data_IF_257103640869
#
_entry.id   IF_257103640869
#
_cell.length_a   1.000
_cell.length_b   1.000
_cell.length_c   1.000
_cell.angle_alpha   90.00
_cell.angle_beta   90.00
_cell.angle_gamma   90.00
#
_symmetry.space_group_name_H-M   'P 1'
#
loop_
_entity.id
_entity.type
_entity.pdbx_description
1 polymer ?
#
# COMPACT_ATOMS: atom_id res chain seq x y z
N UNK A 1 4.97 21.31 14.68
CA UNK A 1 4.45 20.88 13.56
C UNK A 1 4.04 20.01 13.86
N UNK A 2 3.14 18.88 13.12
CA UNK A 2 2.23 17.94 13.29
C UNK A 2 3.43 16.62 12.86
N UNK A 3 3.49 15.89 13.88
CA UNK A 3 5.00 14.43 13.12
C UNK A 3 4.47 13.66 12.28
N UNK A 4 5.46 14.32 11.20
CA UNK A 4 5.80 13.59 10.25
C UNK A 4 5.10 11.90 10.02
N UNK A 5 4.20 11.32 9.82
CA UNK A 5 3.70 9.98 9.98
C UNK A 5 4.88 9.20 9.11
N UNK A 6 5.89 9.21 9.21
CA UNK A 6 6.58 8.26 8.79
C UNK A 6 6.64 6.64 8.39
N UNK A 7 5.77 5.97 9.17
CA UNK A 7 5.22 4.63 8.46
C UNK A 7 4.34 5.07 7.95
N UNK A 8 3.28 5.99 7.95
CA UNK A 8 2.30 6.46 7.01
C UNK A 8 2.35 6.28 5.19
N UNK A 9 3.49 7.62 5.47
CA UNK A 9 4.41 7.33 3.74
C UNK A 9 4.50 6.36 3.46
N UNK A 10 5.81 5.50 4.09
CA UNK A 10 6.49 4.16 3.57
C UNK A 10 5.55 3.56 3.21
N UNK A 11 4.09 3.19 3.89
CA UNK A 11 3.03 2.45 3.40
C UNK A 11 2.38 2.82 2.26
N UNK A 12 2.76 4.31 2.06
CA UNK A 12 1.73 4.79 0.64
C UNK A 12 2.58 4.79 -0.49
N UNK A 13 4.42 4.51 -0.12
CA UNK A 13 4.72 4.50 -1.44
C UNK A 13 4.35 3.01 -1.53
N UNK A 14 4.58 2.21 -0.57
CA UNK A 14 4.35 0.49 -1.19
C UNK A 14 3.38 0.04 -1.90
N UNK A 15 2.19 1.07 -1.39
CA UNK A 15 0.82 1.23 -2.36
C UNK A 15 1.03 1.50 -3.45
N UNK A 16 1.52 2.69 -3.82
CA UNK A 16 1.69 3.18 -5.23
C UNK A 16 2.23 1.92 -6.19
N UNK A 17 3.72 1.30 -5.51
CA UNK A 17 4.41 0.19 -6.07
C UNK A 17 3.47 -0.31 -6.69
N UNK A 18 2.44 -1.10 -5.98
CA UNK A 18 1.44 -2.59 -5.80
C UNK A 18 0.84 -2.54 -7.27
N UNK A 19 0.23 -0.56 -7.23
CA UNK A 19 -0.51 -0.42 -7.90
C UNK A 19 0.20 0.42 -9.71
N UNK A 20 1.42 0.45 -9.22
CA UNK A 20 2.30 0.18 -10.68
C UNK A 20 2.59 -1.31 -11.45
N UNK A 21 2.99 -1.98 -10.19
CA UNK A 21 2.80 -3.20 -10.48
C UNK A 21 1.93 -3.89 -10.93
N UNK A 22 0.67 -3.62 -10.73
CA UNK A 22 -0.51 -4.52 -11.44
C UNK A 22 -0.88 -3.55 -12.78
N UNK A 23 -0.21 -3.09 -13.40
CA UNK A 23 -0.29 -2.23 -14.08
C UNK A 23 0.93 -2.62 -15.53
N UNK A 24 2.05 -3.29 -15.00
CA UNK A 24 2.93 -4.12 -15.25
C UNK A 24 2.28 -5.47 -15.56
N UNK A 25 2.10 -5.82 -14.71
CA UNK A 25 1.14 -7.32 -14.77
C UNK A 25 0.26 -7.53 -16.08
N UNK A 26 -0.65 -6.19 -16.14
CA UNK A 26 -1.73 -6.13 -17.20
C UNK A 26 -0.37 -6.06 -19.20
N UNK A 27 0.19 -5.38 -18.28
CA UNK A 27 0.76 -4.97 -19.84
C UNK A 27 1.57 -6.41 -20.37
N UNK A 28 2.24 -7.31 -19.28
CA UNK A 28 2.95 -8.76 -19.51
C UNK A 28 2.11 -9.81 -19.71
N UNK A 29 0.57 -9.61 -19.29
CA UNK A 29 -0.37 -10.31 -19.81
C UNK A 29 -0.08 -11.65 -18.92
N UNK A 30 0.14 -11.52 -17.36
CA UNK A 30 0.88 -12.32 -16.78
C UNK A 30 -0.09 -12.21 -15.31
N UNK A 31 -1.04 -13.39 -15.47
CA UNK A 31 -2.13 -13.52 -14.03
C UNK A 31 -1.37 -13.66 -12.43
N UNK A 32 -0.11 -14.18 -12.29
CA UNK A 32 0.49 -14.01 -11.58
C UNK A 32 1.14 -12.81 -10.69
N UNK A 33 1.39 -11.68 -11.82
CA UNK A 33 2.01 -10.45 -11.61
C UNK A 33 0.98 -9.58 -10.66
N UNK A 34 0.07 -9.72 -11.44
CA UNK A 34 -1.31 -9.26 -11.37
C UNK A 34 -2.06 -9.43 -10.20
N UNK A 35 -2.10 -10.92 -9.86
CA UNK A 35 -2.17 -11.68 -8.15
C UNK A 35 -1.40 -10.93 -7.02
N UNK A 36 -0.41 -11.28 -7.52
CA UNK A 36 0.77 -10.67 -6.12
C UNK A 36 0.31 -8.94 -6.27
N UNK A 37 0.30 -7.71 -7.10
CA UNK A 37 0.39 -6.94 -7.07
C UNK A 37 -0.92 -6.44 -6.31
N UNK A 38 -2.01 -6.71 -6.15
CA UNK A 38 -3.13 -6.97 -5.99
C UNK A 38 -3.04 -7.76 -4.84
N UNK A 39 -2.65 -8.09 -3.75
CA UNK A 39 -2.46 -8.82 -2.54
C UNK A 39 -1.44 -7.58 -1.69
N UNK A 40 -0.38 -7.68 -2.29
CA UNK A 40 0.26 -5.98 -2.07
C UNK A 40 -0.18 -5.34 -1.79
N UNK A 41 -0.82 -4.41 -2.49
CA UNK A 41 -2.41 -3.32 -2.79
C UNK A 41 -3.17 -3.32 -1.08
N UNK A 42 -3.80 -4.30 -1.48
CA UNK A 42 -4.99 -4.52 -0.29
C UNK A 42 -4.03 -4.70 1.29
N UNK A 43 -2.78 -5.31 1.19
CA UNK A 43 -2.15 -5.44 2.34
C UNK A 43 -1.61 -4.47 2.80
N UNK A 44 -0.78 -2.84 1.73
CA UNK A 44 -0.59 -2.14 1.52
C UNK A 44 -1.43 -0.77 2.41
N UNK A 45 -2.82 -1.23 1.90
CA UNK A 45 -3.81 -0.03 2.35
C UNK A 45 -4.28 -0.55 3.39
N UNK A 46 -4.45 -2.00 3.72
CA UNK A 46 -4.77 -2.40 5.20
C UNK A 46 -4.25 -2.02 6.22
N UNK A 47 -3.07 -2.22 6.40
CA UNK A 47 -1.68 -1.78 7.12
C UNK A 47 -2.19 -0.06 7.34
N UNK A 48 -2.45 0.24 6.29
CA UNK A 48 -1.96 2.09 6.40
C UNK A 48 -3.27 2.62 7.19
N UNK A 49 -4.57 1.80 7.27
CA UNK A 49 -5.65 1.85 8.11
C UNK A 49 -5.62 1.36 9.35
N UNK A 50 -4.44 0.10 9.48
CA UNK A 50 -4.34 -0.04 11.26
C UNK A 50 -3.54 0.90 11.53
N UNK A 51 -2.25 1.59 10.98
CA UNK A 51 -1.48 2.62 11.43
C UNK A 51 -1.95 4.18 11.66
N UNK A 52 -2.96 4.36 11.00
CA UNK A 52 -4.44 5.38 11.18
C UNK A 52 -5.14 5.27 12.37
N UNK A 53 -5.63 4.26 12.42
CA UNK A 53 -6.39 4.03 13.80
C UNK A 53 -5.98 4.01 15.16
N UNK A 54 -4.20 3.54 14.79
CA UNK A 54 -3.76 3.48 15.96
C UNK A 54 -3.39 4.86 16.45
N UNK A 55 -2.98 5.43 15.56
CA UNK A 55 -2.34 7.05 15.93
C UNK A 55 -4.03 7.59 16.17
N UNK A 56 -5.03 7.63 15.90
CA UNK A 56 -6.27 7.64 15.98
C UNK A 56 -7.02 7.63 17.53
N UNK A 57 -6.20 6.11 17.70
CA UNK A 57 -6.51 5.80 19.38
C UNK A 57 -5.55 6.11 20.28
N UNK A 58 -4.71 6.95 20.05
CA UNK A 58 -3.63 6.96 20.86
C UNK A 58 -3.86 8.48 21.24
N UNK A 59 -4.55 9.73 20.26
CA UNK A 59 -4.91 11.06 20.66
C UNK A 59 -6.20 10.83 21.51
#
# INVERSE_FOLDING_TARGET
>A
MKTFNWPLFILSVFAACGIAGVGIGLAESSILIILISVVVTIAAVGGGFSIRKKILAED
#
